data_IF_331450010680
#
_entry.id   IF_331450010680
#
_cell.length_a   1.000
_cell.length_b   1.000
_cell.length_c   1.000
_cell.angle_alpha   90.00
_cell.angle_beta   90.00
_cell.angle_gamma   90.00
#
_symmetry.space_group_name_H-M   'P 1'
#
loop_
_entity.id
_entity.type
_entity.pdbx_description
1 polymer ?
#
# COMPACT_ATOMS: atom_id res chain seq x y z
N UNK A 1 -20.59 -14.85 19.30
CA UNK A 1 -19.40 -15.66 19.76
C UNK A 1 -19.12 -14.97 21.40
N UNK A 2 -19.61 -15.84 22.36
CA UNK A 2 -19.34 -15.43 23.56
C UNK A 2 -17.94 -15.24 24.01
N UNK A 3 -17.38 -14.87 24.12
CA UNK A 3 -16.36 -13.75 25.12
C UNK A 3 -16.22 -13.79 26.34
N UNK A 4 -16.12 -15.10 27.58
CA UNK A 4 -15.93 -14.78 29.00
C UNK A 4 -14.63 -13.98 28.97
N UNK A 5 -14.66 -13.21 29.45
CA UNK A 5 -13.01 -12.46 30.56
C UNK A 5 -13.32 -12.93 31.98
N UNK A 6 -12.82 -13.69 32.08
CA UNK A 6 -12.53 -14.07 33.74
C UNK A 6 -11.37 -12.89 34.62
N UNK A 7 -11.90 -12.02 35.76
CA UNK A 7 -11.23 -11.10 36.27
C UNK A 7 -10.72 -11.83 37.75
N UNK A 8 -9.12 -12.24 37.84
CA UNK A 8 -9.16 -13.25 39.21
C UNK A 8 -9.13 -11.53 40.98
N UNK A 9 -10.35 -12.05 41.39
CA UNK A 9 -10.42 -10.90 42.51
C UNK A 9 -9.23 -10.91 43.39
N UNK A 10 -8.85 -9.41 43.34
CA UNK A 10 -8.15 -8.98 44.86
C UNK A 10 -8.66 -8.87 45.97
N UNK A 11 -8.56 -10.02 47.04
CA UNK A 11 -9.03 -9.93 48.24
C UNK A 11 -9.15 -8.82 48.96
N UNK A 12 -10.04 -8.35 49.30
CA UNK A 12 -10.35 -7.48 50.80
C UNK A 12 -11.07 -8.17 51.61
N UNK A 13 -11.12 -8.41 53.30
CA UNK A 13 -11.98 -8.74 53.80
C UNK A 13 -12.74 -8.00 54.70
N UNK A 14 -14.19 -8.54 55.22
CA UNK A 14 -14.94 -8.31 56.48
C UNK A 14 -16.39 -8.50 56.00
N UNK A 15 -16.62 -9.57 56.18
CA UNK A 15 -18.02 -10.10 57.06
C UNK A 15 -19.30 -9.57 56.48
N UNK A 16 -20.20 -9.81 55.76
CA UNK A 16 -21.60 -10.25 56.13
C UNK A 16 -21.88 -11.39 54.72
N UNK A 17 -21.98 -12.33 55.17
CA UNK A 17 -22.40 -13.04 53.88
C UNK A 17 -24.28 -13.36 53.76
N UNK A 18 -24.54 -12.17 53.31
CA UNK A 18 -25.87 -12.61 52.30
C UNK A 18 -25.44 -12.87 50.63
N UNK A 19 -25.15 -13.98 50.66
CA UNK A 19 -25.25 -14.37 49.23
C UNK A 19 -26.25 -14.49 48.45
N UNK A 20 -26.48 -13.01 47.82
CA UNK A 20 -27.53 -12.26 46.51
C UNK A 20 -26.87 -13.07 45.53
N UNK A 21 -27.53 -14.22 45.04
CA UNK A 21 -27.00 -14.78 43.96
C UNK A 21 -27.64 -13.49 42.74
N UNK A 22 -25.96 -13.06 42.44
CA UNK A 22 -26.11 -12.17 41.07
C UNK A 22 -26.86 -12.54 40.05
N UNK A 23 -27.53 -12.43 39.23
CA UNK A 23 -28.44 -12.87 38.15
C UNK A 23 -27.80 -12.36 37.34
N UNK A 24 -26.86 -12.68 35.97
CA UNK A 24 -26.57 -11.87 34.78
C UNK A 24 -27.32 -12.22 33.95
N UNK A 25 -28.44 -11.39 33.42
CA UNK A 25 -29.30 -11.16 32.09
C UNK A 25 -28.16 -10.44 31.09
N UNK A 26 -28.29 -11.74 30.25
CA UNK A 26 -28.09 -10.79 28.91
C UNK A 26 -28.42 -9.50 28.37
N UNK A 27 -27.68 -8.78 28.43
CA UNK A 27 -28.23 -7.56 28.02
C UNK A 27 -27.30 -7.18 26.40
N UNK A 28 -28.61 -6.31 25.68
CA UNK A 28 -27.63 -6.43 24.38
C UNK A 28 -26.73 -5.24 24.47
N UNK A 29 -25.60 -5.40 23.46
CA UNK A 29 -24.23 -4.67 24.02
C UNK A 29 -24.14 -3.10 23.64
N UNK A 30 -24.75 -2.52 23.19
CA UNK A 30 -25.61 -1.32 22.79
C UNK A 30 -25.70 -0.48 23.85
N UNK A 31 -26.66 -1.71 24.97
CA UNK A 31 -27.22 -0.87 26.04
C UNK A 31 -26.38 -0.76 27.26
N UNK A 32 -25.33 -1.06 27.40
CA UNK A 32 -23.98 -1.52 27.97
C UNK A 32 -22.60 -0.38 27.94
N UNK A 33 -22.48 0.00 26.78
CA UNK A 33 -21.59 0.60 26.36
C UNK A 33 -21.52 1.71 26.88
N UNK A 34 -22.34 3.01 27.57
CA UNK A 34 -21.86 3.44 27.67
C UNK A 34 -21.09 3.69 29.89
N UNK A 35 -21.70 2.56 30.13
CA UNK A 35 -21.63 2.33 31.24
C UNK A 35 -20.27 1.41 31.47
N UNK A 36 -20.26 0.91 30.29
CA UNK A 36 -18.26 0.22 29.93
C UNK A 36 -17.51 1.58 29.66
N UNK A 37 -17.56 2.40 29.18
CA UNK A 37 -16.80 3.30 28.76
C UNK A 37 -16.55 4.36 29.63
N UNK A 38 -17.52 4.35 30.90
CA UNK A 38 -17.49 5.64 32.36
C UNK A 38 -16.81 4.20 32.96
N UNK A 39 -16.53 3.12 33.21
CA UNK A 39 -15.75 2.49 33.79
C UNK A 39 -14.01 2.13 33.22
N UNK A 40 -14.29 1.94 31.53
CA UNK A 40 -13.02 2.59 31.35
C UNK A 40 -12.08 3.75 31.46
N UNK A 41 -12.83 5.45 30.86
CA UNK A 41 -12.22 5.95 31.54
C UNK A 41 -12.06 6.66 32.81
N UNK A 42 -12.90 5.93 33.77
CA UNK A 42 -12.32 6.08 34.97
C UNK A 42 -10.92 5.30 35.93
N UNK A 43 -10.46 4.09 35.33
CA UNK A 43 -9.50 3.34 35.10
C UNK A 43 -8.36 4.20 34.67
N UNK A 44 -8.38 4.61 33.41
CA UNK A 44 -7.41 5.29 32.63
C UNK A 44 -6.89 6.51 33.31
N UNK A 45 -7.68 7.13 33.75
CA UNK A 45 -7.52 8.56 34.27
C UNK A 45 -7.07 8.37 35.61
N UNK A 46 -6.92 7.46 36.55
CA UNK A 46 -6.14 6.69 37.53
C UNK A 46 -4.57 6.29 37.07
N UNK A 47 -4.62 5.20 36.03
CA UNK A 47 -3.36 4.70 36.07
C UNK A 47 -2.27 5.66 35.04
N UNK A 48 -0.83 5.20 36.16
CA UNK A 48 0.07 5.95 34.83
C UNK A 48 0.60 4.96 33.79
N UNK A 49 -0.43 4.23 33.14
CA UNK A 49 0.05 3.62 32.31
C UNK A 49 -0.61 4.01 30.48
N UNK A 50 -0.19 4.03 29.51
CA UNK A 50 -0.30 4.32 28.51
C UNK A 50 -0.82 3.17 27.59
N UNK A 51 -1.92 3.39 26.72
CA UNK A 51 -2.24 2.56 26.22
C UNK A 51 -2.62 2.53 24.62
N UNK A 52 -1.93 2.32 23.40
CA UNK A 52 -1.77 2.65 22.29
C UNK A 52 -2.56 1.31 21.52
N UNK A 53 -3.52 1.96 20.87
CA UNK A 53 -4.60 0.41 20.27
C UNK A 53 -4.34 1.22 18.72
N UNK A 54 -3.94 0.31 17.63
CA UNK A 54 -3.41 0.57 16.18
C UNK A 54 -4.72 -0.03 15.62
N UNK A 55 -5.49 0.36 14.63
CA UNK A 55 -6.29 -0.43 13.69
C UNK A 55 -5.30 -0.10 12.15
N UNK A 56 -5.56 -1.41 12.01
CA UNK A 56 -4.82 -1.08 10.04
C UNK A 56 -5.96 -1.84 9.46
N UNK A 57 -6.03 -1.65 7.83
CA UNK A 57 -6.48 -2.26 7.11
C UNK A 57 -8.14 -2.29 6.37
N UNK A 58 -8.60 -1.18 7.10
CA UNK A 58 -9.82 -0.62 7.49
C UNK A 58 -10.38 -0.28 5.35
N UNK A 59 -9.60 -0.16 5.01
CA UNK A 59 -10.11 -0.32 3.40
C UNK A 59 -10.54 -1.61 3.05
N UNK A 60 -9.96 -2.78 3.41
CA UNK A 60 -10.36 -4.16 3.02
C UNK A 60 -12.31 -4.66 3.60
N UNK A 61 -12.62 -3.52 4.34
CA UNK A 61 -13.83 -3.93 4.95
C UNK A 61 -15.25 -3.54 3.53
N UNK A 62 -14.17 -2.49 2.66
CA UNK A 62 -14.97 -2.39 1.14
C UNK A 62 -15.60 -3.51 0.19
N UNK A 63 -14.18 -4.82 0.62
CA UNK A 63 -14.57 -5.88 -0.01
C UNK A 63 -15.98 -6.92 0.42
N UNK A 64 -15.98 -6.27 1.77
CA UNK A 64 -17.34 -6.52 2.60
C UNK A 64 -18.94 -6.29 2.37
N UNK A 65 -19.07 -4.81 1.96
CA UNK A 65 -19.58 -4.21 2.07
C UNK A 65 -20.10 -3.74 1.19
N UNK A 66 -21.55 -4.61 0.85
CA UNK A 66 -21.90 -4.34 -0.97
C UNK A 66 -22.25 -3.40 -1.95
N UNK A 67 -22.41 -2.14 -0.39
CA UNK A 67 -22.86 -0.70 -0.80
C UNK A 67 -21.81 0.08 -0.43
N UNK A 68 -21.55 1.19 -1.54
CA UNK A 68 -20.03 2.13 -1.07
C UNK A 68 -20.89 3.53 -0.26
N UNK A 69 -22.07 3.43 -0.74
CA UNK A 69 -22.24 4.62 0.27
C UNK A 69 -22.08 4.42 1.54
N UNK A 70 -22.92 3.04 2.03
CA UNK A 70 -22.79 2.23 3.28
C UNK A 70 -21.37 2.36 3.59
N UNK A 71 -20.17 1.57 3.25
CA UNK A 71 -19.09 1.42 3.37
C UNK A 71 -18.58 3.22 3.67
N UNK A 72 -18.46 4.42 3.03
CA UNK A 72 -17.99 5.58 3.12
C UNK A 72 -18.53 6.02 4.57
N UNK A 73 -19.94 5.83 5.42
CA UNK A 73 -20.54 6.20 6.53
C UNK A 73 -19.96 5.71 6.97
N UNK A 74 -19.72 4.03 7.15
CA UNK A 74 -18.94 3.37 8.57
C UNK A 74 -17.75 4.09 8.44
N UNK A 75 -17.00 4.10 7.60
CA UNK A 75 -15.23 5.11 7.56
C UNK A 75 -15.72 6.11 8.00
N UNK A 76 -16.53 6.87 7.90
CA UNK A 76 -16.41 8.03 8.50
C UNK A 76 -16.46 8.43 9.57
N UNK A 77 -18.08 7.72 10.31
CA UNK A 77 -18.09 7.62 11.56
C UNK A 77 -16.93 6.75 12.57
N UNK A 78 -16.46 5.96 11.99
CA UNK A 78 -15.36 5.60 12.81
C UNK A 78 -14.28 6.56 12.85
N UNK A 79 -13.92 7.22 11.78
CA UNK A 79 -13.10 8.69 12.15
C UNK A 79 -13.42 9.34 13.13
N UNK A 80 -14.77 9.27 12.99
CA UNK A 80 -15.38 10.43 13.81
C UNK A 80 -15.14 10.02 15.27
N UNK A 81 -15.44 8.74 15.60
CA UNK A 81 -15.55 8.46 16.92
C UNK A 81 -13.65 7.84 17.36
N UNK A 82 -13.04 7.72 16.69
CA UNK A 82 -11.84 7.93 17.08
C UNK A 82 -11.24 9.25 17.51
N UNK A 83 -11.41 10.40 16.77
CA UNK A 83 -11.46 11.75 17.54
C UNK A 83 -11.73 12.11 18.40
N UNK A 84 -13.31 12.03 18.46
CA UNK A 84 -14.05 11.76 20.28
C UNK A 84 -13.27 11.13 21.20
N UNK A 85 -13.07 10.04 21.00
CA UNK A 85 -12.18 8.88 22.06
C UNK A 85 -11.41 9.57 22.92
N UNK A 86 -10.14 10.18 21.42
CA UNK A 86 -8.80 10.69 21.56
C UNK A 86 -8.82 12.00 22.17
N UNK A 87 -10.14 12.90 21.89
CA UNK A 87 -10.22 13.87 23.11
C UNK A 87 -10.80 13.98 24.22
N UNK A 88 -11.27 12.67 24.64
CA UNK A 88 -11.72 12.03 25.65
C UNK A 88 -10.59 12.00 26.62
N UNK A 89 -9.73 11.03 25.70
CA UNK A 89 -8.63 10.85 26.76
C UNK A 89 -7.48 11.60 27.17
N UNK A 90 -7.46 12.89 26.31
CA UNK A 90 -6.48 14.34 26.34
C UNK A 90 -7.55 14.74 27.49
N UNK A 91 -8.72 14.92 27.99
CA UNK A 91 -9.27 15.86 28.23
C UNK A 91 -8.84 15.44 30.21
N UNK A 92 -8.98 13.57 30.24
CA UNK A 92 -8.99 13.15 31.07
C UNK A 92 -7.22 13.38 31.50
N UNK A 93 -6.28 13.71 30.66
CA UNK A 93 -4.90 13.97 30.94
C UNK A 93 -4.04 12.33 31.04
N UNK A 94 -4.78 11.63 29.73
CA UNK A 94 -4.43 10.26 29.39
C UNK A 94 -3.50 10.08 27.87
N UNK A 95 -1.99 9.30 27.89
CA UNK A 95 -1.50 9.75 26.94
C UNK A 95 -1.87 8.64 25.69
N UNK A 96 -2.94 7.64 26.01
CA UNK A 96 -3.24 6.51 25.29
C UNK A 96 -3.40 7.26 24.02
N UNK A 97 -3.73 6.53 23.54
CA UNK A 97 -4.18 7.06 21.36
C UNK A 97 -4.32 5.85 20.78
N UNK A 98 -5.88 6.02 20.22
CA UNK A 98 -6.44 5.41 19.12
C UNK A 98 -6.02 5.76 17.75
N UNK A 99 -4.61 5.10 17.27
CA UNK A 99 -5.07 5.07 15.83
C UNK A 99 -5.08 4.16 14.44
N UNK A 100 -5.69 4.91 13.37
CA UNK A 100 -5.52 4.05 12.19
C UNK A 100 -4.85 4.65 11.62
N UNK A 101 -4.55 3.31 10.56
CA UNK A 101 -4.03 3.85 9.36
C UNK A 101 -4.95 3.81 8.36
N UNK A 102 -4.74 4.59 6.80
CA UNK A 102 -6.07 5.23 6.03
C UNK A 102 -5.59 4.99 4.23
N UNK A 103 -5.81 5.02 3.59
CA UNK A 103 -5.31 5.13 2.01
C UNK A 103 -6.01 6.47 1.68
N UNK A 104 -4.78 6.89 1.23
CA UNK A 104 -5.27 8.57 0.70
C UNK A 104 -6.34 8.88 -0.37
N UNK A 105 -6.25 7.62 -1.20
CA UNK A 105 -7.01 7.62 -2.50
C UNK A 105 -8.46 7.45 -1.83
N UNK A 106 -8.66 6.20 -0.52
CA UNK A 106 -10.23 6.18 -0.41
C UNK A 106 -10.63 7.46 0.50
N UNK A 107 -9.28 7.74 1.38
CA UNK A 107 -9.82 9.21 2.24
C UNK A 107 -10.59 10.49 1.07
N UNK A 108 -9.93 10.51 0.37
CA UNK A 108 -10.16 11.58 -0.98
C UNK A 108 -11.35 11.43 -0.83
N UNK A 109 -11.99 9.94 -1.23
CA UNK A 109 -13.54 9.81 -2.10
C UNK A 109 -14.25 9.64 -0.60
N UNK A 110 -14.19 9.99 0.43
CA UNK A 110 -14.86 9.79 1.47
C UNK A 110 -14.70 11.34 1.65
N UNK A 111 -14.17 12.48 1.69
CA UNK A 111 -13.73 13.48 2.14
C UNK A 111 -14.87 14.72 1.40
N UNK A 112 -14.86 13.96 -0.67
CA UNK A 112 -15.73 14.36 -1.09
C UNK A 112 -16.87 14.57 -0.54
N UNK A 113 -17.53 13.59 0.69
CA UNK A 113 -19.00 13.98 0.42
C UNK A 113 -19.28 13.96 1.86
N UNK A 114 -18.10 14.43 3.02
CA UNK A 114 -18.19 14.78 4.08
C UNK A 114 -17.42 16.03 4.43
N UNK A 115 -18.35 16.77 4.97
CA UNK A 115 -18.46 18.84 5.22
C UNK A 115 -17.16 18.78 6.20
N UNK A 116 -16.96 17.84 7.40
CA UNK A 116 -16.34 17.75 8.11
C UNK A 116 -14.99 16.91 8.27
N UNK A 117 -14.91 16.24 7.67
CA UNK A 117 -13.41 14.97 7.93
C UNK A 117 -12.30 16.09 7.48
N UNK A 118 -12.22 17.16 6.33
CA UNK A 118 -11.17 17.89 6.54
C UNK A 118 -10.28 18.31 7.16
N UNK A 119 -11.34 19.06 8.61
CA UNK A 119 -10.90 19.12 10.09
C UNK A 119 -9.72 17.91 10.99
N UNK A 120 -10.52 16.70 11.14
CA UNK A 120 -9.94 15.99 11.52
C UNK A 120 -8.48 15.40 10.86
N UNK A 121 -8.75 15.16 9.07
CA UNK A 121 -7.58 14.90 8.41
C UNK A 121 -5.91 16.13 9.10
N UNK A 122 -6.95 17.37 8.96
CA UNK A 122 -5.74 17.82 8.98
C UNK A 122 -5.17 17.91 10.52
N UNK A 123 -5.96 18.24 11.47
CA UNK A 123 -5.30 18.48 12.89
C UNK A 123 -4.53 17.09 13.67
N UNK A 124 -5.22 16.03 12.80
CA UNK A 124 -5.16 14.66 13.66
C UNK A 124 -4.62 13.42 12.47
N UNK A 125 -3.82 13.59 11.67
CA UNK A 125 -3.47 12.46 10.67
C UNK A 125 -1.88 13.33 10.19
N UNK A 126 -0.99 12.46 10.43
CA UNK A 126 0.37 11.92 9.19
C UNK A 126 0.38 11.41 8.23
N UNK A 127 0.50 12.13 7.07
CA UNK A 127 0.46 11.90 5.53
C UNK A 127 1.71 10.70 5.68
N UNK A 128 1.99 9.55 4.82
CA UNK A 128 3.21 8.96 4.99
C UNK A 128 3.40 9.14 3.21
N UNK A 129 4.20 10.17 2.82
CA UNK A 129 4.59 9.83 0.86
C UNK A 129 5.59 8.90 1.18
N UNK A 130 5.72 8.18 0.61
CA UNK A 130 6.97 6.99 0.95
C UNK A 130 8.35 7.76 -0.55
N UNK A 131 7.79 8.21 -1.69
CA UNK A 131 8.77 8.85 -2.61
C UNK A 131 8.09 10.16 -3.32
N UNK A 132 8.68 11.50 -3.21
CA UNK A 132 8.81 12.40 -4.01
C UNK A 132 9.56 12.41 -5.10
N UNK A 133 9.11 12.46 -6.30
CA UNK A 133 9.76 13.03 -7.37
C UNK A 133 10.84 13.91 -7.91
N UNK A 134 10.39 15.03 -6.50
CA UNK A 134 11.23 16.21 -6.10
C UNK A 134 13.06 15.84 -5.32
N UNK A 135 12.61 14.28 -4.64
CA UNK A 135 13.53 13.63 -4.37
C UNK A 135 14.90 13.32 -4.67
N UNK A 136 15.24 13.40 -5.82
CA UNK A 136 16.45 13.41 -6.52
C UNK A 136 17.51 13.40 -6.40
N UNK A 137 17.81 14.92 -5.95
CA UNK A 137 19.07 15.87 -5.24
C UNK A 137 19.22 14.70 -4.28
N UNK A 138 18.26 14.36 -3.61
CA UNK A 138 19.04 13.57 -2.06
C UNK A 138 18.00 12.62 -1.48
N UNK A 139 17.71 11.65 -2.49
CA UNK A 139 17.21 10.02 -1.86
C UNK A 139 17.22 9.64 -1.10
N UNK A 140 18.78 9.67 -0.32
CA UNK A 140 18.89 9.01 1.12
C UNK A 140 17.73 9.79 2.27
N UNK A 141 17.47 10.84 1.89
CA UNK A 141 16.30 11.84 2.86
C UNK A 141 15.01 11.34 2.50
N UNK A 142 14.70 10.74 1.37
CA UNK A 142 13.43 10.10 1.19
C UNK A 142 12.44 9.11 2.36
N UNK A 143 11.26 8.94 2.85
CA UNK A 143 11.14 8.27 3.86
C UNK A 143 11.01 6.84 3.56
N UNK A 144 11.28 6.15 2.46
CA UNK A 144 11.70 4.93 1.78
C UNK A 144 13.09 4.60 1.61
N UNK A 145 13.95 5.48 1.90
CA UNK A 145 15.49 5.25 1.65
C UNK A 145 15.91 5.45 3.53
N UNK A 146 14.84 6.35 4.35
CA UNK A 146 15.43 6.34 5.40
C UNK A 146 15.05 4.47 6.44
N UNK A 147 13.71 4.53 5.58
CA UNK A 147 13.50 3.20 6.59
C UNK A 147 14.17 1.64 5.96
N UNK A 148 14.93 1.94 4.85
CA UNK A 148 15.85 0.71 3.88
C UNK A 148 16.97 0.87 5.22
N UNK A 149 17.70 2.55 4.99
CA UNK A 149 19.09 2.76 5.55
C UNK A 149 18.88 2.02 7.01
N UNK A 150 17.52 2.72 8.09
CA UNK A 150 17.49 1.97 9.35
C UNK A 150 17.61 0.62 9.45
N UNK A 151 16.84 -0.37 8.37
CA UNK A 151 17.00 -1.45 8.38
C UNK A 151 18.29 -2.11 8.53
N UNK A 152 19.31 -1.71 7.49
CA UNK A 152 20.27 -2.11 7.40
C UNK A 152 21.45 -1.69 8.36
N UNK A 153 20.91 -0.51 8.97
CA UNK A 153 22.32 0.06 9.56
C UNK A 153 22.28 -0.97 11.38
N UNK A 154 21.24 -1.19 11.33
CA UNK A 154 20.29 -1.90 12.87
C UNK A 154 20.71 -3.46 12.46
N UNK A 155 21.22 -4.03 11.15
CA UNK A 155 21.42 -5.53 10.78
C UNK A 155 23.16 -5.69 10.94
N UNK A 156 23.20 -4.66 10.53
CA UNK A 156 25.00 -4.71 10.11
C UNK A 156 26.14 -3.95 11.28
N UNK A 157 26.54 -4.15 12.20
CA UNK A 157 27.31 -3.70 13.50
C UNK A 157 28.00 -2.52 12.64
N UNK A 158 29.05 -2.64 11.53
CA UNK A 158 30.02 -1.97 11.17
C UNK A 158 29.38 -0.30 10.56
N UNK A 159 27.69 -0.62 10.62
CA UNK A 159 27.10 0.37 9.94
C UNK A 159 26.52 1.66 10.86
N UNK A 160 26.79 1.01 12.25
CA UNK A 160 25.59 1.80 13.45
C UNK A 160 26.30 2.92 13.45
N UNK A 161 27.42 3.53 13.11
CA UNK A 161 28.00 4.68 13.25
C UNK A 161 27.67 5.60 12.23
N UNK A 162 27.34 5.10 11.10
CA UNK A 162 27.38 5.73 9.64
C UNK A 162 26.26 6.86 9.81
N UNK A 163 26.20 7.89 9.04
CA UNK A 163 25.03 8.60 9.16
C UNK A 163 24.19 8.56 7.16
N UNK A 164 23.26 8.95 7.52
CA UNK A 164 21.94 8.67 6.23
C UNK A 164 22.71 8.57 4.81
N UNK A 165 23.45 9.73 4.75
CA UNK A 165 24.15 9.60 3.52
C UNK A 165 25.27 8.61 3.13
N UNK A 166 25.99 8.88 4.08
CA UNK A 166 26.99 7.43 3.95
C UNK A 166 26.76 6.35 3.66
N UNK A 167 26.61 5.92 4.70
CA UNK A 167 25.19 4.45 4.41
C UNK A 167 24.72 4.07 2.57
N UNK A 168 23.69 5.13 2.90
CA UNK A 168 23.60 5.08 1.20
C UNK A 168 24.41 5.27 0.52
N UNK A 169 25.65 5.98 0.02
CA UNK A 169 26.69 5.71 -0.64
C UNK A 169 27.97 4.34 -0.55
N UNK A 170 27.59 3.62 0.11
CA UNK A 170 28.17 2.74 0.73
C UNK A 170 27.40 1.83 -0.04
N UNK A 171 25.96 1.29 0.20
CA UNK A 171 25.22 0.28 0.21
C UNK A 171 24.25 0.47 -1.17
N UNK A 172 24.17 1.68 -1.51
CA UNK A 172 23.99 1.92 -3.08
C UNK A 172 24.83 3.33 -3.68
N UNK A 173 26.03 2.34 -4.27
CA UNK A 173 26.98 2.99 -4.93
C UNK A 173 26.53 3.44 -6.28
N UNK A 174 26.96 4.78 -6.78
CA UNK A 174 26.43 5.48 -7.88
C UNK A 174 27.00 4.92 -9.14
N UNK A 175 26.43 4.35 -9.93
CA UNK A 175 27.21 3.72 -11.44
C UNK A 175 27.66 5.27 -12.17
N UNK A 176 28.56 4.81 -13.30
CA UNK A 176 28.75 5.67 -14.23
C UNK A 176 27.70 6.59 -14.57
N UNK A 177 26.75 6.48 -14.72
CA UNK A 177 25.97 7.04 -15.66
C UNK A 177 24.78 7.17 -14.53
N UNK A 178 25.07 8.43 -13.83
CA UNK A 178 23.97 9.12 -12.68
C UNK A 178 22.59 8.74 -12.11
N UNK A 179 21.87 7.33 -12.39
CA UNK A 179 20.80 7.11 -12.30
C UNK A 179 20.66 5.87 -11.07
N UNK A 180 20.23 7.41 -9.69
CA UNK A 180 20.51 6.32 -8.26
C UNK A 180 20.14 4.89 -8.20
N UNK A 181 20.47 4.05 -7.47
CA UNK A 181 20.21 2.77 -7.55
C UNK A 181 18.91 2.68 -7.13
N UNK A 182 18.46 3.56 -6.14
CA UNK A 182 17.23 3.62 -5.51
C UNK A 182 16.11 3.96 -6.44
N UNK A 183 16.65 5.03 -7.21
CA UNK A 183 15.48 5.85 -8.66
C UNK A 183 15.29 4.78 -9.20
N UNK A 184 16.30 4.00 -9.43
CA UNK A 184 16.23 2.87 -10.57
C UNK A 184 14.99 1.45 -10.36
N UNK A 185 14.63 1.22 -9.23
CA UNK A 185 13.95 0.73 -8.63
C UNK A 185 12.73 0.69 -8.46
N UNK A 186 12.64 2.03 -7.77
CA UNK A 186 11.14 2.85 -7.72
C UNK A 186 10.11 2.76 -8.85
N UNK A 187 11.45 3.51 -9.72
CA UNK A 187 10.24 3.27 -11.25
C UNK A 187 9.99 1.79 -11.96
N UNK A 188 10.79 1.07 -11.89
CA UNK A 188 10.45 -0.36 -12.10
C UNK A 188 9.42 -0.98 -10.99
N UNK A 189 8.58 -0.33 -9.81
CA UNK A 189 7.91 -0.99 -8.51
C UNK A 189 6.11 -0.25 -8.62
N UNK A 190 5.31 -0.53 -8.12
CA UNK A 190 4.51 0.41 -7.55
C UNK A 190 4.87 1.58 -6.07
N UNK A 191 5.98 1.40 -6.10
CA UNK A 191 6.74 2.36 -5.34
C UNK A 191 6.33 2.23 -3.84
N UNK A 192 5.49 1.02 -3.66
CA UNK A 192 5.00 0.99 -2.43
C UNK A 192 6.70 0.08 -1.52
N UNK A 193 6.97 0.42 -0.05
CA UNK A 193 8.21 -0.27 0.60
C UNK A 193 8.21 -1.70 0.30
N UNK A 194 7.07 -2.27 0.20
CA UNK A 194 7.09 -4.13 -0.04
C UNK A 194 8.20 -4.26 -1.40
N UNK A 195 7.63 -3.58 -2.14
CA UNK A 195 8.25 -3.97 -3.53
C UNK A 195 9.74 -3.58 -3.98
N UNK A 196 10.10 -2.38 -3.22
CA UNK A 196 11.68 -2.42 -2.88
C UNK A 196 12.50 -3.60 -2.15
N UNK A 197 12.09 -4.21 -0.87
CA UNK A 197 12.60 -4.64 -0.41
C UNK A 197 12.08 -6.21 -1.17
N UNK A 198 11.29 -6.59 -1.86
CA UNK A 198 11.37 -7.59 -2.55
C UNK A 198 12.19 -7.79 -3.57
N UNK A 199 12.84 -6.25 -4.10
CA UNK A 199 13.80 -6.52 -5.17
C UNK A 199 14.88 -6.66 -4.51
N UNK A 200 15.48 -5.98 -3.49
CA UNK A 200 16.38 -6.00 -2.30
C UNK A 200 16.95 -7.50 -2.38
N UNK A 201 15.61 -8.22 -1.84
CA UNK A 201 16.15 -9.49 -1.53
C UNK A 201 16.25 -10.89 -2.36
N UNK A 202 15.52 -10.00 -3.89
CA UNK A 202 16.28 -11.20 -5.00
C UNK A 202 17.21 -10.58 -5.61
N UNK A 203 18.13 -9.28 -5.21
CA UNK A 203 19.51 -9.56 -5.30
C UNK A 203 20.21 -9.89 -4.30
N UNK A 204 20.33 -9.90 -2.85
CA UNK A 204 20.22 -10.68 -1.95
C UNK A 204 20.48 -12.16 -2.13
N UNK A 205 19.59 -12.72 -2.75
CA UNK A 205 19.80 -14.33 -3.28
C UNK A 205 20.49 -14.49 -4.13
N UNK A 206 20.29 -13.83 -5.36
CA UNK A 206 20.91 -14.03 -6.75
C UNK A 206 22.97 -13.94 -6.41
N UNK A 207 23.29 -12.76 -4.88
CA UNK A 207 24.39 -12.18 -5.15
C UNK A 207 24.75 -11.82 -3.64
N UNK A 208 24.67 -13.53 -3.67
CA UNK A 208 24.81 -13.56 -2.12
C UNK A 208 26.27 -13.15 -1.20
N UNK A 209 27.47 -12.69 -2.03
CA UNK A 209 28.67 -12.33 -1.99
C UNK A 209 28.78 -11.01 -1.87
N UNK A 210 28.37 -10.32 -2.39
CA UNK A 210 28.14 -8.78 -2.58
C UNK A 210 27.98 -7.81 -1.00
N UNK A 211 28.66 -7.44 -1.32
CA UNK A 211 28.46 -6.24 0.29
C UNK A 211 27.89 -5.09 -0.42
N UNK A 212 27.49 -4.87 -1.74
CA UNK A 212 26.69 -3.79 -2.05
C UNK A 212 25.91 -4.00 -3.38
N UNK A 213 24.67 -2.96 -3.29
CA UNK A 213 23.77 -3.00 -4.81
C UNK A 213 24.43 -2.88 -5.80
N UNK A 214 25.51 -3.33 -7.10
CA UNK A 214 25.53 -3.32 -8.01
C UNK A 214 24.83 -2.99 -8.97
N UNK A 215 24.32 -2.10 -9.74
CA UNK A 215 23.40 -1.48 -10.71
C UNK A 215 23.80 -2.22 -11.76
N UNK A 216 24.83 -2.89 -12.13
CA UNK A 216 25.22 -3.57 -13.56
C UNK A 216 24.66 -4.96 -13.38
N UNK A 217 24.20 -5.30 -12.55
CA UNK A 217 23.52 -6.60 -11.54
C UNK A 217 22.15 -6.91 -11.50
N UNK A 218 21.41 -5.52 -11.73
CA UNK A 218 19.58 -5.17 -11.54
C UNK A 218 19.08 -5.72 -12.51
N UNK A 219 19.97 -5.90 -14.20
CA UNK A 219 18.85 -6.63 -15.10
C UNK A 219 18.63 -7.92 -14.61
N UNK A 220 19.92 -8.85 -13.72
CA UNK A 220 19.12 -9.75 -13.62
C UNK A 220 18.46 -10.17 -12.63
N UNK A 221 18.20 -9.45 -11.42
CA UNK A 221 17.21 -9.27 -10.39
C UNK A 221 15.42 -8.91 -10.98
N UNK A 222 15.58 -8.05 -12.01
CA UNK A 222 14.31 -7.82 -12.28
C UNK A 222 13.76 -8.68 -12.92
N UNK A 223 14.51 -9.68 -14.04
CA UNK A 223 13.82 -11.44 -13.93
C UNK A 223 13.22 -12.12 -13.23
N UNK A 224 14.11 -12.29 -12.23
CA UNK A 224 13.14 -12.93 -11.05
C UNK A 224 12.24 -12.09 -10.09
N UNK A 225 12.58 -10.59 -9.82
CA UNK A 225 11.42 -9.75 -9.33
C UNK A 225 10.04 -9.62 -10.34
N UNK A 226 10.35 -9.72 -11.20
CA UNK A 226 8.93 -9.31 -12.25
C UNK A 226 7.74 -10.54 -11.95
N UNK A 227 8.59 -11.57 -12.11
CA UNK A 227 7.48 -12.91 -11.73
C UNK A 227 6.76 -12.64 -10.57
N UNK A 228 7.52 -12.16 -9.57
CA UNK A 228 6.56 -11.65 -8.12
C UNK A 228 5.63 -10.43 -8.26
N UNK A 229 6.14 -9.42 -9.13
CA UNK A 229 5.51 -8.14 -8.95
C UNK A 229 4.26 -8.37 -10.15
N UNK A 230 4.14 -9.43 -11.30
CA UNK A 230 3.11 -10.23 -12.12
C UNK A 230 2.15 -10.54 -10.62
N UNK A 231 2.25 -11.20 -10.06
CA UNK A 231 1.27 -11.62 -9.00
C UNK A 231 0.87 -10.59 -8.45
N UNK A 232 1.72 -9.44 -8.20
CA UNK A 232 0.63 -8.00 -7.51
C UNK A 232 0.14 -7.29 -8.58
N UNK A 233 0.29 -7.45 -9.44
CA UNK A 233 -0.34 -6.56 -10.33
C UNK A 233 -1.92 -7.36 -10.36
N UNK A 234 -1.71 -8.49 -10.62
CA UNK A 234 -2.73 -9.04 -10.51
C UNK A 234 -3.46 -9.46 -9.74
N UNK A 235 -3.23 -8.99 -8.62
CA UNK A 235 -3.89 -8.72 -6.94
C UNK A 235 -4.73 -7.30 -7.70
N UNK A 236 -3.77 -6.37 -7.72
CA UNK A 236 -4.76 -4.68 -8.20
C UNK A 236 -5.42 -5.30 -9.44
N UNK A 237 -5.58 -5.88 -10.32
CA UNK A 237 -6.64 -6.00 -11.38
C UNK A 237 -7.73 -6.92 -10.79
N UNK A 238 -7.30 -7.42 -9.69
CA UNK A 238 -8.69 -8.59 -8.70
C UNK A 238 -9.69 -7.63 -8.64
N UNK A 239 -9.12 -6.53 -7.68
CA UNK A 239 -10.15 -5.60 -7.21
C UNK A 239 -10.60 -4.73 -7.77
N UNK A 240 -10.59 -4.83 -9.73
CA UNK A 240 -11.38 -4.11 -10.33
C UNK A 240 -12.29 -4.80 -11.01
N UNK A 241 -13.82 -3.65 -10.76
CA UNK A 241 -15.44 -4.47 -11.56
C UNK A 241 -15.12 -5.22 -12.87
N UNK A 242 -13.97 -4.84 -13.95
CA UNK A 242 -13.53 -4.72 -14.83
C UNK A 242 -12.66 -5.75 -15.25
N UNK A 243 -11.89 -6.44 -14.08
CA UNK A 243 -11.26 -6.99 -14.04
C UNK A 243 -10.97 -8.23 -15.21
N UNK A 244 -12.11 -8.65 -16.04
CA UNK A 244 -12.02 -10.21 -17.47
C UNK A 244 -11.87 -9.17 -18.38
N UNK A 245 -12.02 -7.74 -18.36
CA UNK A 245 -11.66 -6.77 -19.74
C UNK A 245 -10.03 -6.51 -19.67
N UNK A 246 -9.56 -6.20 -18.32
CA UNK A 246 -8.56 -6.15 -18.04
C UNK A 246 -7.22 -7.57 -18.28
N UNK A 247 -7.90 -8.87 -17.91
CA UNK A 247 -6.92 -10.17 -17.83
C UNK A 247 -7.15 -10.15 -19.22
N UNK A 248 -8.27 -10.32 -20.06
CA UNK A 248 -8.48 -10.35 -21.61
C UNK A 248 -7.55 -9.40 -22.62
N UNK A 249 -7.51 -7.92 -21.99
CA UNK A 249 -6.59 -7.22 -22.44
C UNK A 249 -5.15 -7.56 -22.35
N UNK A 250 -4.71 -8.14 -21.30
CA UNK A 250 -3.29 -8.39 -21.20
C UNK A 250 -2.74 -9.89 -21.86
N UNK A 251 -4.37 -10.44 -22.24
CA UNK A 251 -3.75 -11.75 -23.14
C UNK A 251 -3.76 -11.74 -24.50
N UNK A 252 -4.28 -10.42 -25.02
CA UNK A 252 -4.23 -9.93 -26.10
C UNK A 252 -3.35 -9.46 -26.62
N UNK A 253 -2.76 -8.41 -25.38
CA UNK A 253 -1.30 -7.81 -26.01
C UNK A 253 0.24 -8.96 -25.55
N UNK A 254 -0.44 -9.95 -25.14
CA UNK A 254 0.79 -11.12 -25.47
C UNK A 254 0.46 -11.82 -26.40
N UNK A 255 -0.34 -11.92 -27.16
CA UNK A 255 -0.38 -12.11 -29.08
C UNK A 255 -0.36 -11.24 -29.65
N UNK A 256 -0.49 -10.02 -29.51
CA UNK A 256 -0.28 -9.12 -30.73
C UNK A 256 1.82 -8.77 -30.29
N UNK A 257 2.46 -9.34 -29.80
CA UNK A 257 3.56 -9.43 -29.60
C UNK A 257 4.36 -7.63 -30.40
N UNK A 258 3.78 -7.13 -30.14
CA UNK A 258 4.13 -5.85 -30.54
C UNK A 258 5.13 -4.60 -29.22
N UNK A 259 6.09 -4.15 -29.52
CA UNK A 259 6.67 -3.13 -28.77
C UNK A 259 5.86 -1.66 -28.89
N UNK A 260 4.87 -1.56 -29.44
CA UNK A 260 4.37 -0.40 -29.06
C UNK A 260 3.31 -0.27 -30.39
N UNK A 261 1.74 0.12 -29.67
CA UNK A 261 1.24 0.14 -30.05
C UNK A 261 0.00 1.17 -30.63
N UNK A 262 -1.18 1.69 -31.08
CA UNK A 262 -2.21 2.86 -31.30
C UNK A 262 -3.41 2.06 -30.81
N UNK A 263 -4.67 2.82 -30.14
CA UNK A 263 -5.60 2.33 -29.57
C UNK A 263 -6.54 1.55 -30.75
N UNK A 264 -6.02 2.05 -31.94
CA UNK A 264 -6.56 1.68 -32.96
C UNK A 264 -6.42 0.35 -33.68
N UNK A 265 -4.88 0.02 -33.19
CA UNK A 265 -4.13 -1.72 -33.63
C UNK A 265 -4.95 -2.68 -32.71
N UNK A 266 -5.05 -2.19 -31.07
CA UNK A 266 -5.62 -2.80 -30.27
C UNK A 266 -6.76 -3.50 -30.79
N UNK A 267 -7.58 -2.67 -30.88
CA UNK A 267 -9.28 -2.74 -31.26
C UNK A 267 -9.28 -3.46 -32.52
N UNK A 268 -8.45 -3.03 -33.64
CA UNK A 268 -8.59 -3.95 -34.82
C UNK A 268 -7.70 -5.26 -34.58
N UNK A 269 -6.88 -5.44 -33.87
CA UNK A 269 -6.45 -7.06 -33.68
C UNK A 269 -7.86 -7.44 -32.01
N UNK A 270 -8.17 -6.75 -31.39
CA UNK A 270 -9.19 -7.71 -30.77
C UNK A 270 -10.14 -7.80 -31.77
N UNK A 271 -11.39 -7.22 -32.92
CA UNK A 271 -12.28 -7.30 -33.64
C UNK A 271 -11.74 -8.66 -34.21
N UNK A 272 -10.61 -8.52 -34.83
CA UNK A 272 -10.26 -9.91 -36.05
C UNK A 272 -9.92 -11.12 -34.95
N UNK A 273 -9.67 -11.42 -34.02
CA UNK A 273 -9.50 -12.25 -33.28
C UNK A 273 -9.90 -12.65 -31.88
N UNK A 274 -11.24 -12.14 -31.99
CA UNK A 274 -11.76 -12.32 -30.39
C UNK A 274 -12.69 -13.75 -30.77
N UNK A 275 -13.41 -14.00 -31.64
CA UNK A 275 -13.81 -15.54 -31.66
C UNK A 275 -12.95 -16.70 -31.49
N UNK A 276 -11.53 -16.32 -31.93
CA UNK A 276 -10.54 -17.53 -32.20
C UNK A 276 -9.66 -18.02 -30.57
N UNK A 277 -10.16 -16.61 -29.78
CA UNK A 277 -9.29 -16.78 -28.63
C UNK A 277 -9.86 -16.71 -27.81
N UNK A 278 -11.41 -16.71 -28.02
CA UNK A 278 -12.49 -16.44 -26.90
C UNK A 278 -12.78 -15.15 -26.21
N UNK A 279 -11.93 -13.91 -26.23
CA UNK A 279 -11.42 -12.62 -25.91
C UNK A 279 -12.53 -12.10 -25.44
N UNK A 280 -13.17 -11.66 -24.34
CA UNK A 280 -14.14 -11.17 -23.15
C UNK A 280 -13.88 -9.67 -23.35
N UNK A 281 -13.52 -8.60 -24.08
CA UNK A 281 -13.51 -7.08 -23.42
C UNK A 281 -14.65 -6.42 -24.12
N UNK A 282 -15.24 -5.88 -23.14
CA UNK A 282 -16.48 -5.18 -23.59
C UNK A 282 -15.97 -4.02 -24.34
N UNK A 283 -15.58 -2.83 -23.11
CA UNK A 283 -14.80 -1.70 -24.21
C UNK A 283 -13.61 -1.43 -23.87
N UNK A 284 -13.09 -2.05 -24.87
CA UNK A 284 -11.71 -1.66 -25.26
C UNK A 284 -10.70 -0.81 -24.45
N UNK A 285 -11.39 0.79 -24.75
CA UNK A 285 -10.69 2.10 -24.13
C UNK A 285 -10.83 1.83 -22.83
N UNK A 286 -11.62 2.00 -22.33
CA UNK A 286 -11.87 1.61 -20.85
C UNK A 286 -10.54 0.70 -20.35
N UNK A 287 -10.68 -0.62 -20.71
CA UNK A 287 -9.62 -1.36 -20.65
C UNK A 287 -8.26 -0.83 -20.85
N UNK A 288 -7.98 -0.52 -21.74
CA UNK A 288 -6.33 0.26 -21.88
C UNK A 288 -6.33 1.62 -21.27
N UNK A 289 -6.99 2.40 -20.84
CA UNK A 289 -6.90 3.44 -20.22
C UNK A 289 -6.96 2.96 -18.60
N UNK A 290 -7.47 1.71 -18.13
CA UNK A 290 -7.40 1.77 -16.69
C UNK A 290 -5.81 0.69 -16.61
N UNK A 291 -5.37 0.00 -17.64
CA UNK A 291 -4.37 -0.45 -17.77
C UNK A 291 -3.27 0.15 -17.60
N UNK A 292 -3.04 1.75 -18.24
CA UNK A 292 -2.46 2.32 -17.88
C UNK A 292 -2.14 3.36 -16.71
N UNK A 293 -3.44 3.34 -15.95
CA UNK A 293 -3.69 3.60 -14.53
C UNK A 293 -2.80 2.93 -13.60
N UNK A 294 -2.86 1.42 -14.04
CA UNK A 294 -2.08 0.78 -13.16
C UNK A 294 -0.89 0.24 -13.30
N UNK A 295 -0.46 1.36 -14.27
CA UNK A 295 0.73 1.37 -14.46
C UNK A 295 1.09 0.04 -15.54
N UNK A 296 0.26 -0.64 -15.58
CA UNK A 296 0.28 -2.00 -17.12
C UNK A 296 1.07 -1.48 -18.48
N UNK A 297 0.64 -0.17 -18.49
CA UNK A 297 0.51 0.30 -19.81
C UNK A 297 1.60 1.53 -19.49
N UNK A 298 2.29 2.36 -20.59
CA UNK A 298 2.92 3.67 -20.21
C UNK A 298 2.78 4.37 -22.34
N UNK A 299 2.85 5.33 -22.13
CA UNK A 299 2.81 6.61 -23.26
C UNK A 299 4.14 7.07 -23.62
N UNK A 300 4.22 6.97 -25.53
CA UNK A 300 5.11 7.64 -26.29
C UNK A 300 4.72 8.23 -26.69
N UNK A 301 5.45 9.74 -26.78
CA UNK A 301 5.46 10.96 -27.47
C UNK A 301 6.29 11.06 -28.05
N UNK A 302 6.12 11.56 -29.58
CA UNK A 302 7.01 11.86 -30.35
C UNK A 302 7.22 13.40 -30.42
N UNK A 303 7.96 14.08 -30.05
CA UNK A 303 8.86 15.63 -30.13
C UNK A 303 9.92 15.46 -31.37
N UNK A 304 10.05 16.47 -32.75
CA UNK A 304 10.75 16.79 -33.35
C UNK A 304 11.45 15.19 -33.56
N UNK A 305 11.34 13.93 -33.88
CA UNK A 305 11.88 12.96 -34.89
C UNK A 305 12.18 12.27 -33.50
N UNK A 306 12.98 12.91 -32.42
CA UNK A 306 13.50 12.47 -30.58
C UNK A 306 11.90 11.94 -29.91
N UNK A 307 12.37 10.78 -29.57
CA UNK A 307 11.35 9.64 -29.01
C UNK A 307 10.84 9.83 -27.30
N UNK A 308 10.60 10.25 -27.08
CA UNK A 308 9.87 10.65 -25.37
C UNK A 308 9.30 9.55 -24.87
N UNK A 309 9.89 8.71 -24.54
CA UNK A 309 9.00 7.59 -23.04
C UNK A 309 9.17 8.05 -22.10
N UNK A 310 7.75 7.74 -21.05
CA UNK A 310 7.45 8.42 -20.03
C UNK A 310 7.46 6.89 -18.79
N UNK A 311 8.53 6.64 -18.79
CA UNK A 311 8.87 5.87 -17.74
C UNK A 311 7.86 4.56 -17.08
N UNK A 312 6.53 4.48 -17.55
CA UNK A 312 5.75 4.04 -16.56
C UNK A 312 5.18 2.49 -16.56
N UNK A 313 5.68 1.80 -17.84
CA UNK A 313 5.03 1.00 -18.21
C UNK A 313 5.54 -0.54 -17.53
N UNK A 314 4.39 -1.35 -16.65
CA UNK A 314 4.82 -2.70 -16.37
C UNK A 314 5.55 -3.78 -17.30
N UNK A 315 4.98 -3.96 -18.89
CA UNK A 315 5.60 -4.62 -19.42
C UNK A 315 7.02 -4.08 -19.90
N UNK A 316 7.39 -2.86 -20.08
CA UNK A 316 8.65 -2.11 -20.28
C UNK A 316 9.26 -2.53 -19.78
N UNK A 317 9.22 -2.51 -18.09
CA UNK A 317 10.07 -3.54 -17.13
C UNK A 317 10.30 -4.46 -17.35
N UNK A 318 9.72 -5.54 -17.98
CA UNK A 318 10.15 -6.71 -18.23
C UNK A 318 10.97 -6.97 -19.71
N UNK A 319 11.10 -6.23 -20.41
CA UNK A 319 11.50 -6.53 -22.00
C UNK A 319 13.09 -6.19 -21.42
N UNK A 320 14.09 -5.87 -20.85
CA UNK A 320 15.31 -6.05 -20.49
C UNK A 320 15.57 -7.13 -19.89
N UNK A 321 14.87 -7.94 -19.51
CA UNK A 321 15.41 -9.64 -19.45
C UNK A 321 15.11 -10.55 -19.99
N UNK A 322 15.54 -11.02 -20.90
CA UNK A 322 15.10 -11.80 -21.76
C UNK A 322 15.22 -13.52 -21.32
N UNK A 323 13.86 -14.27 -21.87
CA UNK A 323 13.69 -15.67 -22.16
C UNK A 323 12.83 -15.60 -20.57
N UNK A 324 11.18 -15.07 -20.90
CA UNK A 324 9.93 -15.89 -20.22
C UNK A 324 8.82 -14.96 -20.91
N UNK A 325 8.92 -13.86 -21.61
CA UNK A 325 7.89 -13.54 -22.31
C UNK A 325 8.35 -12.44 -23.05
N UNK A 326 8.38 -12.42 -24.57
CA UNK A 326 8.53 -11.48 -25.27
C UNK A 326 7.50 -10.30 -25.36
N UNK A 327 8.25 -8.91 -24.82
CA UNK A 327 7.70 -8.04 -25.47
C UNK A 327 6.19 -7.10 -24.43
N UNK A 328 6.49 -6.43 -23.24
CA UNK A 328 6.42 -4.73 -23.91
C UNK A 328 5.95 -3.90 -24.71
N UNK A 329 4.99 -3.08 -24.24
CA UNK A 329 3.95 -2.50 -24.80
C UNK A 329 3.62 -0.97 -24.26
N UNK A 330 4.32 0.07 -24.92
CA UNK A 330 4.29 1.25 -24.61
C UNK A 330 2.65 1.72 -25.87
N UNK A 331 1.82 2.45 -25.40
CA UNK A 331 0.35 3.38 -26.33
C UNK A 331 0.92 4.30 -26.99
N UNK A 332 0.96 4.49 -28.56
CA UNK A 332 0.93 5.69 -29.24
C UNK A 332 -0.49 6.17 -29.23
N UNK A 333 -0.35 7.52 -28.86
CA UNK A 333 -1.58 8.41 -28.81
C UNK A 333 -2.20 9.29 -30.47
#
# INVERSE_FOLDING_TARGET
MNSKLSYSDINLSSTTNSKEAIQFTPSKYYEILDDLSKLIFSYLKKTPMNYYLLFDDIDELENKISNRDQFKQICLGFLQTIESINDELYEIGNDSRIITTFRLDLLEQINSDANNLSKIIYDSSVTIEWFSPLSKEEPEQTQLAKMILHKIRNSVPDFLLLNDEELFNTVFPSGKNQNNCLEYIMLRSFGRPRDIIMFLQTYQRLYKKDTCFDYNKFGNCLRTYSKWFYTELLNEINLSEIKEDLLSSIELLKKMQLKQFSTEKFELFYRNNKKQYGFRIKNPRIALSTLYKLGVLGNVTFRNKSKTWNGNSFFDKFYKVQNFFPYAIPIVL
#
